data_IF_073414040091
#
_entry.id   IF_073414040091
#
_cell.length_a   1.000
_cell.length_b   1.000
_cell.length_c   1.000
_cell.angle_alpha   90.00
_cell.angle_beta   90.00
_cell.angle_gamma   90.00
#
_symmetry.space_group_name_H-M   'P 1'
#
loop_
_entity.id
_entity.type
_entity.pdbx_description
1 polymer ?
#
# COMPACT_ATOMS: atom_id res chain seq x y z
N UNK A 1 -3.84 4.31 -2.07
CA UNK A 1 -2.92 3.34 -2.17
C UNK A 1 -2.56 2.16 -2.02
N UNK A 2 -2.68 1.04 -3.16
CA UNK A 2 -2.93 -0.34 -2.54
C UNK A 2 -1.50 -1.38 -2.21
N UNK A 3 -2.10 -2.44 -1.08
CA UNK A 3 -1.30 -3.39 -0.62
C UNK A 3 -0.30 -4.23 -1.48
N UNK A 4 0.74 -4.32 -1.19
CA UNK A 4 1.83 -4.84 -2.13
C UNK A 4 1.50 -6.32 -1.70
N UNK A 5 0.52 -7.33 -1.42
CA UNK A 5 0.18 -8.52 -0.85
C UNK A 5 -1.11 -8.67 -1.33
N UNK A 6 -1.56 -7.93 -1.74
CA UNK A 6 -3.04 -8.07 -2.62
C UNK A 6 -3.26 -8.72 -4.08
N UNK A 7 -2.35 -8.48 -4.32
CA UNK A 7 -2.50 -9.18 -6.27
C UNK A 7 -2.19 -10.56 -6.16
N UNK A 8 -1.23 -10.93 -5.36
CA UNK A 8 -0.79 -12.55 -5.77
C UNK A 8 -0.92 -13.56 -4.24
N UNK A 9 -1.42 -14.83 -4.63
CA UNK A 9 -1.23 -15.82 -3.49
C UNK A 9 -2.25 -15.20 -2.35
N UNK A 10 -3.61 -15.18 -2.95
CA UNK A 10 -4.40 -14.16 -2.07
C UNK A 10 -5.56 -15.17 -1.50
N UNK A 11 -5.53 -16.47 -1.97
CA UNK A 11 -6.39 -17.38 -1.27
C UNK A 11 -6.03 -18.04 -0.47
N UNK A 12 -4.64 -18.11 0.05
CA UNK A 12 -4.10 -19.09 1.23
C UNK A 12 -3.92 -17.96 2.35
N UNK A 13 -4.81 -16.58 1.63
CA UNK A 13 -4.63 -15.33 3.08
C UNK A 13 -5.66 -16.29 3.84
N UNK A 14 -6.16 -16.05 5.07
CA UNK A 14 -7.19 -15.34 6.12
C UNK A 14 -8.39 -14.83 5.84
N UNK A 15 -9.39 -14.58 6.17
CA UNK A 15 -10.17 -13.17 5.78
C UNK A 15 -9.93 -12.21 6.48
N UNK A 16 -9.44 -11.78 7.58
CA UNK A 16 -9.36 -10.71 8.54
C UNK A 16 -8.09 -10.04 7.18
N UNK A 17 -7.02 -10.82 7.16
CA UNK A 17 -6.10 -10.40 6.30
C UNK A 17 -5.97 -10.09 4.70
N UNK A 18 -6.96 -11.12 4.47
CA UNK A 18 -7.42 -10.17 3.13
C UNK A 18 -8.55 -8.44 3.12
N UNK A 19 -8.98 -8.31 4.56
CA UNK A 19 -9.58 -7.15 4.40
C UNK A 19 -9.23 -6.08 4.86
N UNK A 20 -8.09 -6.66 5.99
CA UNK A 20 -6.67 -5.60 5.82
C UNK A 20 -5.94 -4.72 4.80
N UNK A 21 -5.90 -5.79 3.57
CA UNK A 21 -5.31 -5.38 2.42
C UNK A 21 -6.18 -4.95 1.58
N UNK A 22 -7.10 -4.94 1.35
CA UNK A 22 -8.20 -3.68 0.96
C UNK A 22 -8.44 -2.41 1.00
N UNK A 23 -7.99 -1.87 2.50
CA UNK A 23 -7.85 -1.02 2.75
C UNK A 23 -6.85 0.34 2.38
N UNK A 24 -7.13 1.16 1.37
CA UNK A 24 -5.99 1.81 1.15
C UNK A 24 -5.34 2.43 2.14
N UNK A 25 -3.75 2.90 2.07
CA UNK A 25 -2.82 3.29 3.72
C UNK A 25 -2.33 4.78 2.88
N UNK A 26 -1.74 5.20 3.45
CA UNK A 26 -1.24 6.78 3.49
C UNK A 26 0.43 6.54 3.27
N UNK A 27 1.24 7.44 2.74
CA UNK A 27 2.91 7.73 2.48
C UNK A 27 3.06 7.30 4.08
N UNK A 28 3.91 7.30 4.80
CA UNK A 28 5.04 7.02 5.84
C UNK A 28 5.40 8.29 5.89
N UNK A 29 5.63 8.91 7.15
CA UNK A 29 6.37 10.32 7.50
C UNK A 29 7.96 10.43 6.95
N UNK A 30 8.53 9.68 7.06
CA UNK A 30 10.01 9.00 6.20
C UNK A 30 10.01 9.13 4.93
N UNK A 31 9.10 8.50 4.27
CA UNK A 31 8.73 8.59 2.87
C UNK A 31 8.79 9.40 1.65
N UNK A 32 8.12 10.49 2.79
CA UNK A 32 7.37 11.96 2.25
C UNK A 32 8.36 13.05 1.30
N UNK A 33 9.76 12.99 1.94
CA UNK A 33 10.51 13.33 0.87
C UNK A 33 11.28 13.33 -0.28
N UNK A 34 11.41 11.30 -0.12
CA UNK A 34 11.72 10.75 -1.63
C UNK A 34 10.62 10.66 -2.82
N UNK A 35 9.35 10.43 -1.78
CA UNK A 35 7.81 10.98 -2.90
C UNK A 35 7.71 12.15 -3.74
N UNK A 36 8.26 13.47 -2.60
CA UNK A 36 8.04 14.39 -3.45
C UNK A 36 9.21 14.79 -4.59
N UNK A 37 10.15 14.30 -3.80
CA UNK A 37 11.42 14.49 -5.23
C UNK A 37 11.15 13.62 -6.19
N UNK A 38 10.26 12.54 -6.44
CA UNK A 38 10.20 11.41 -8.12
C UNK A 38 8.78 12.26 -8.23
N UNK A 39 8.27 13.46 -7.82
CA UNK A 39 6.73 13.41 -8.26
C UNK A 39 6.84 15.37 -8.01
N UNK A 40 7.45 16.26 -9.24
CA UNK A 40 8.21 17.34 -8.83
C UNK A 40 6.82 18.11 -9.01
N UNK A 41 5.93 18.04 -9.68
CA UNK A 41 4.46 18.34 -10.33
C UNK A 41 3.31 17.63 -9.50
N UNK A 42 3.50 17.08 -8.88
CA UNK A 42 2.04 16.44 -8.13
C UNK A 42 1.58 16.98 -6.39
#
# INVERSE_FOLDING_TARGET
RRHSHYSHIRTKKDRNRKRNLRKPDLVSAAEVRNVRRMLPYA
#
